data_IF_858606099104
#
_entry.id   IF_858606099104
#
_cell.length_a   1.000
_cell.length_b   1.000
_cell.length_c   1.000
_cell.angle_alpha   90.00
_cell.angle_beta   90.00
_cell.angle_gamma   90.00
#
_symmetry.space_group_name_H-M   'P 1'
#
loop_
_entity.id
_entity.type
_entity.pdbx_description
1 polymer ?
#
# COMPACT_ATOMS: atom_id res chain seq x y z
N UNK A 1 8.46 -6.15 -11.93
CA UNK A 1 8.18 -4.87 -11.99
C UNK A 1 8.98 -4.19 -12.55
N UNK A 2 8.63 -2.84 -13.07
CA UNK A 2 9.84 -1.90 -13.66
C UNK A 2 9.87 -1.27 -12.56
N UNK A 3 11.36 -0.76 -11.89
CA UNK A 3 11.17 0.06 -11.27
C UNK A 3 12.20 1.38 -12.01
N UNK A 4 10.72 2.39 -11.25
CA UNK A 4 11.74 3.93 -11.44
C UNK A 4 12.33 4.71 -10.99
N UNK A 5 12.94 5.63 -11.79
CA UNK A 5 14.22 6.65 -10.82
C UNK A 5 13.39 7.46 -9.53
N UNK A 6 12.25 7.65 -10.01
CA UNK A 6 11.56 8.16 -8.52
C UNK A 6 10.04 7.59 -8.98
N UNK A 7 9.58 7.90 -7.09
CA UNK A 7 8.31 7.87 -7.11
C UNK A 7 6.88 8.39 -8.13
N UNK A 8 5.92 7.92 -8.99
CA UNK A 8 5.46 8.57 -10.04
C UNK A 8 3.99 8.44 -8.69
N UNK A 9 3.88 7.98 -7.89
CA UNK A 9 1.99 8.16 -7.24
C UNK A 9 3.01 7.96 -5.40
N UNK A 10 1.84 8.97 -4.93
CA UNK A 10 2.04 8.89 -3.30
C UNK A 10 0.59 8.08 -3.14
N UNK A 11 0.39 8.40 -1.66
CA UNK A 11 -0.84 8.15 -1.00
C UNK A 11 -1.63 9.46 -0.09
N UNK A 12 -2.89 9.32 -0.35
CA UNK A 12 -3.35 10.40 0.43
C UNK A 12 -3.35 9.85 2.06
N UNK A 13 -2.66 9.89 3.12
CA UNK A 13 -2.68 9.94 4.57
C UNK A 13 -3.84 9.84 5.13
N UNK A 14 -4.88 10.66 4.78
CA UNK A 14 -6.10 11.12 5.23
C UNK A 14 -7.25 10.15 4.71
N UNK A 15 -7.31 9.87 3.29
CA UNK A 15 -7.84 8.66 3.01
C UNK A 15 -7.55 7.70 3.61
N UNK A 16 -6.14 7.07 3.90
CA UNK A 16 -5.69 5.77 4.62
C UNK A 16 -6.46 5.84 5.63
N UNK A 17 -6.80 6.62 6.71
CA UNK A 17 -7.09 6.54 8.28
C UNK A 17 -8.84 6.63 7.78
N UNK A 18 -9.40 6.45 6.87
CA UNK A 18 -10.97 6.63 7.03
C UNK A 18 -11.06 5.25 6.43
N UNK A 19 -9.73 4.50 5.44
CA UNK A 19 -10.48 2.95 5.53
C UNK A 19 -10.19 2.19 6.53
N UNK A 20 -11.18 1.36 7.26
CA UNK A 20 -11.04 0.48 8.03
C UNK A 20 -11.69 -0.75 7.41
N UNK A 21 -11.16 -2.08 8.30
CA UNK A 21 -11.63 -3.23 7.91
C UNK A 21 -11.22 -4.13 7.09
N UNK A 22 -11.01 -5.59 7.32
CA UNK A 22 -10.35 -6.70 6.86
C UNK A 22 -9.96 -6.72 5.25
N UNK A 23 -11.43 -5.91 4.38
CA UNK A 23 -11.46 -6.33 2.94
C UNK A 23 -10.82 -4.62 2.87
N UNK A 24 -10.74 -3.61 2.98
CA UNK A 24 -10.07 -2.70 3.27
C UNK A 24 -8.43 -3.18 3.14
N UNK A 25 -7.84 -3.53 4.17
CA UNK A 25 -6.78 -3.99 4.35
C UNK A 25 -6.03 -5.05 3.10
N UNK A 26 -6.90 -5.64 2.93
CA UNK A 26 -6.83 -6.62 1.78
C UNK A 26 -6.93 -6.25 0.00
N UNK A 27 -7.94 -5.12 0.03
CA UNK A 27 -7.65 -4.51 -1.22
C UNK A 27 -6.36 -3.54 -1.32
N UNK A 28 -6.00 -2.39 -0.28
CA UNK A 28 -4.65 -1.88 -0.02
C UNK A 28 -3.81 -2.90 -0.43
N UNK A 29 -3.40 -3.86 0.25
CA UNK A 29 -2.60 -4.82 -0.02
C UNK A 29 -2.19 -5.02 -1.55
N UNK A 30 -3.39 -5.64 -2.05
CA UNK A 30 -3.43 -5.65 -3.56
C UNK A 30 -3.17 -4.50 -4.48
N UNK A 31 -3.51 -3.61 -4.71
CA UNK A 31 -3.10 -2.22 -4.99
C UNK A 31 -1.65 -2.20 -4.59
N UNK A 32 -1.01 -2.01 -3.56
CA UNK A 32 0.11 -1.88 -3.38
C UNK A 32 1.84 -2.98 -3.83
N UNK A 33 1.06 -4.25 -3.52
CA UNK A 33 1.43 -5.14 -4.42
C UNK A 33 2.21 -5.09 -5.78
N UNK A 34 1.19 -4.30 -6.44
CA UNK A 34 1.31 -4.49 -7.81
C UNK A 34 1.99 -3.22 -8.05
N UNK A 35 1.12 -1.99 -7.49
CA UNK A 35 2.14 -0.58 -7.63
C UNK A 35 3.47 -0.17 -6.70
N UNK A 36 4.17 -1.01 -6.16
CA UNK A 36 5.14 -0.71 -5.25
C UNK A 36 6.19 -0.52 -6.01
N UNK A 37 6.96 0.02 -6.69
CA UNK A 37 7.45 0.17 -7.71
C UNK A 37 7.20 1.47 -8.25
N UNK A 38 6.36 2.00 -7.93
CA UNK A 38 5.78 3.37 -8.69
C UNK A 38 5.51 3.94 -7.86
N UNK A 39 5.16 3.23 -6.24
CA UNK A 39 4.71 4.54 -5.15
C UNK A 39 5.54 4.74 -4.26
N UNK A 40 5.10 6.03 -3.69
CA UNK A 40 6.26 6.50 -2.60
C UNK A 40 6.28 5.58 -1.33
N UNK A 41 7.27 4.87 -0.74
CA UNK A 41 7.19 4.16 0.22
C UNK A 41 6.11 2.59 -0.20
N UNK A 42 6.41 2.61 -1.36
CA UNK A 42 5.22 1.11 -1.80
C UNK A 42 5.84 0.28 -1.25
N UNK A 43 7.28 -0.19 -0.98
CA UNK A 43 7.23 -1.33 0.09
C UNK A 43 6.56 -1.55 1.48
N UNK A 44 6.93 -0.65 1.84
CA UNK A 44 6.69 -0.37 3.78
C UNK A 44 5.31 -0.58 3.07
N UNK A 45 4.66 0.42 2.74
CA UNK A 45 2.96 0.55 2.51
C UNK A 45 2.33 -1.24 2.06
N UNK A 46 2.95 -1.83 1.57
CA UNK A 46 2.55 -3.50 0.98
C UNK A 46 2.89 -4.20 2.52
N UNK A 47 3.72 -4.07 2.58
CA UNK A 47 4.33 -4.75 4.47
C UNK A 47 3.40 -4.61 5.12
N UNK A 48 3.06 -3.40 5.89
CA UNK A 48 2.08 -2.47 6.75
C UNK A 48 0.62 -3.45 6.19
N UNK A 49 0.15 -2.68 4.91
CA UNK A 49 -1.32 -3.30 4.99
C UNK A 49 -0.82 -4.99 4.82
N UNK A 50 -0.59 -5.86 5.08
CA UNK A 50 -0.22 -7.11 5.05
C UNK A 50 -0.03 -7.35 6.86
N UNK A 51 1.14 -6.69 7.41
CA UNK A 51 0.99 -7.24 8.76
C UNK A 51 -0.97 -6.88 9.38
N UNK A 52 -1.38 -6.12 9.01
CA UNK A 52 -2.29 -5.54 9.71
C UNK A 52 -3.34 -6.61 9.26
N UNK A 53 -3.66 -6.87 8.01
CA UNK A 53 -4.50 -8.06 7.59
C UNK A 53 -4.38 -8.54 8.08
N UNK A 54 -3.38 -9.68 8.44
CA UNK A 54 -3.12 -11.05 9.14
C UNK A 54 -3.20 -10.81 10.39
N UNK A 55 -3.29 -9.78 11.24
CA UNK A 55 -2.67 -9.51 12.63
C UNK A 55 -1.52 -9.24 12.59
N UNK A 56 -0.38 -9.69 12.25
CA UNK A 56 1.20 -9.63 12.69
C UNK A 56 1.37 -8.64 13.46
#
# INVERSE_FOLDING_TARGET
>A
MIDFPSPLLAVSPDVLKEMDGEDALFGMWTVFTKCKGSLKDGRRLENISWRLWHRE
#
